data_IF_923183620460
#
_entry.id   IF_923183620460
#
_cell.length_a   1.000
_cell.length_b   1.000
_cell.length_c   1.000
_cell.angle_alpha   90.00
_cell.angle_beta   90.00
_cell.angle_gamma   90.00
#
_symmetry.space_group_name_H-M   'P 1'
#
loop_
_entity.id
_entity.type
_entity.pdbx_description
1 polymer ?
#
# COMPACT_ATOMS: atom_id res chain seq x y z
N UNK A 1 -22.86 0.90 -5.07
CA UNK A 1 -22.32 0.53 -4.44
C UNK A 1 -23.08 -1.23 -4.88
N UNK A 2 -21.98 -2.06 -5.28
CA UNK A 2 -22.11 -3.14 -6.02
C UNK A 2 -21.48 -4.18 -5.01
N UNK A 3 -22.34 -4.42 -4.49
CA UNK A 3 -21.46 -6.05 -4.29
C UNK A 3 -20.63 -6.27 -2.85
N UNK A 4 -21.28 -7.03 -2.00
CA UNK A 4 -20.90 -8.18 -1.43
C UNK A 4 -19.47 -8.18 -0.59
N UNK A 5 -18.86 -6.84 -0.32
CA UNK A 5 -17.74 -6.87 0.94
C UNK A 5 -18.75 -6.95 2.18
N UNK A 6 -19.13 -8.13 2.19
CA UNK A 6 -19.72 -8.15 3.85
C UNK A 6 -19.19 -7.52 4.91
N UNK A 7 -19.58 -6.89 5.18
CA UNK A 7 -18.52 -6.36 6.91
C UNK A 7 -19.15 -6.89 8.06
N UNK A 8 -18.02 -7.75 8.81
CA UNK A 8 -18.11 -7.90 9.41
C UNK A 8 -18.16 -7.80 10.63
N UNK A 9 -18.55 -7.69 12.08
CA UNK A 9 -18.53 -6.52 13.22
C UNK A 9 -18.34 -7.92 14.30
N UNK A 10 -16.75 -7.51 14.53
CA UNK A 10 -16.26 -8.46 16.16
C UNK A 10 -16.43 -7.66 17.03
N UNK A 11 -16.54 -7.37 18.16
CA UNK A 11 -16.39 -6.76 19.52
C UNK A 11 -14.82 -6.16 19.50
N UNK A 12 -14.48 -5.23 19.81
CA UNK A 12 -12.95 -6.01 20.22
C UNK A 12 -12.98 -4.38 21.66
N UNK A 13 -13.04 -4.58 22.64
CA UNK A 13 -13.28 -3.60 23.64
C UNK A 13 -12.00 -2.80 23.96
N UNK A 14 -10.43 -2.93 23.18
CA UNK A 14 -9.15 -2.63 23.19
C UNK A 14 -8.65 -1.16 23.09
N UNK A 15 -9.29 -0.45 23.19
CA UNK A 15 -9.74 0.82 23.33
C UNK A 15 -8.86 1.87 24.12
N UNK A 16 -8.61 3.18 24.02
CA UNK A 16 -8.30 4.20 24.82
C UNK A 16 -9.65 5.32 24.98
N UNK A 17 -10.97 4.78 24.56
CA UNK A 17 -11.90 6.19 24.57
C UNK A 17 -11.84 6.65 22.81
N UNK A 18 -12.66 7.60 22.94
CA UNK A 18 -13.10 8.57 21.67
C UNK A 18 -11.76 9.14 21.66
N UNK A 19 -11.65 9.52 19.91
CA UNK A 19 -10.43 10.87 20.04
C UNK A 19 -11.13 11.93 20.46
N UNK A 20 -9.96 12.63 20.58
CA UNK A 20 -10.17 14.60 20.57
C UNK A 20 -10.79 14.87 19.27
N UNK A 21 -11.33 15.86 19.87
CA UNK A 21 -12.14 16.74 18.58
C UNK A 21 -10.82 16.97 17.44
N UNK A 22 -10.87 16.87 16.68
CA UNK A 22 -10.16 17.20 15.21
C UNK A 22 -9.58 16.28 14.80
N UNK A 23 -9.49 14.84 15.38
CA UNK A 23 -9.36 13.66 15.10
C UNK A 23 -10.33 12.31 15.00
N UNK A 24 -10.01 11.19 13.95
CA UNK A 24 -8.56 11.25 13.31
C UNK A 24 -8.22 12.09 12.16
N UNK A 25 -6.70 12.18 12.18
CA UNK A 25 -6.45 13.37 11.02
C UNK A 25 -5.57 11.82 10.05
N UNK A 26 -5.06 10.61 10.45
CA UNK A 26 -4.36 10.14 9.35
C UNK A 26 -5.03 8.44 9.59
N UNK A 27 -4.61 7.82 8.51
CA UNK A 27 -4.63 6.52 8.36
C UNK A 27 -3.31 5.85 8.40
N UNK A 28 -3.50 4.60 8.64
CA UNK A 28 -1.79 4.38 9.20
C UNK A 28 -2.55 2.24 8.61
N UNK A 29 -1.42 2.06 7.68
CA UNK A 29 -1.57 0.82 7.12
C UNK A 29 -0.94 0.22 7.30
N UNK A 30 -1.54 -1.29 7.85
CA UNK A 30 -0.83 -2.34 8.39
C UNK A 30 -0.58 -3.56 7.19
N UNK A 31 0.23 -4.78 7.54
CA UNK A 31 -0.26 -6.29 7.24
C UNK A 31 0.04 -6.95 8.58
N UNK A 32 -0.87 -7.84 8.83
CA UNK A 32 -0.63 -8.88 9.93
C UNK A 32 0.34 -10.06 10.32
N UNK A 33 1.54 -9.47 9.15
CA UNK A 33 2.49 -10.83 8.94
C UNK A 33 1.47 -12.05 9.79
N UNK A 34 0.46 -12.60 9.48
CA UNK A 34 -0.15 -13.93 9.60
C UNK A 34 -1.64 -13.84 9.12
N UNK A 35 -1.87 -15.35 8.84
CA UNK A 35 -3.40 -15.79 8.75
C UNK A 35 -4.13 -15.35 9.67
N UNK A 36 -5.37 -15.09 8.66
CA UNK A 36 -6.44 -14.06 9.08
C UNK A 36 -6.71 -14.70 9.97
N UNK A 37 -7.21 -15.92 10.81
CA UNK A 37 -7.59 -16.52 11.87
C UNK A 37 -6.77 -16.37 13.41
N UNK A 38 -5.58 -16.76 12.71
CA UNK A 38 -4.91 -15.95 14.12
C UNK A 38 -4.50 -14.38 13.95
N UNK A 39 -4.77 -13.81 13.36
CA UNK A 39 -4.57 -12.38 13.41
C UNK A 39 -5.78 -11.47 14.10
N UNK A 40 -7.03 -11.86 14.01
CA UNK A 40 -8.39 -12.06 14.27
C UNK A 40 -8.06 -12.16 15.46
N UNK A 41 -7.91 -13.44 15.92
CA UNK A 41 -7.51 -14.39 17.49
C UNK A 41 -6.82 -12.87 18.31
N UNK A 42 -5.65 -12.41 17.85
CA UNK A 42 -4.95 -11.78 18.23
C UNK A 42 -5.21 -10.17 18.25
N UNK A 43 -5.77 -9.81 17.55
CA UNK A 43 -6.45 -8.38 17.76
C UNK A 43 -7.63 -8.12 18.51
N UNK A 44 -8.57 -8.96 18.85
CA UNK A 44 -9.34 -9.27 19.86
C UNK A 44 -8.88 -9.50 21.26
N UNK A 45 -7.82 -10.40 21.01
CA UNK A 45 -7.34 -10.80 23.08
C UNK A 45 -7.33 -10.32 23.66
N UNK A 46 -8.02 -10.13 24.77
CA UNK A 46 -7.61 -9.03 25.84
C UNK A 46 -6.10 -9.09 26.45
N UNK A 47 -5.72 -10.16 26.78
CA UNK A 47 -4.41 -10.17 26.82
C UNK A 47 -3.33 -9.88 26.41
N UNK A 48 -3.30 -9.44 25.01
CA UNK A 48 -2.68 -8.46 23.85
C UNK A 48 -3.01 -7.09 23.90
N UNK A 49 -1.44 -6.33 24.39
CA UNK A 49 -1.79 -4.91 24.25
C UNK A 49 -1.74 -4.61 22.73
N UNK A 50 -2.41 -4.99 21.81
CA UNK A 50 -2.72 -4.07 20.02
C UNK A 50 -3.55 -4.44 19.85
N UNK A 51 -4.79 -3.60 19.14
CA UNK A 51 -6.04 -3.77 18.11
C UNK A 51 -5.76 -3.21 17.14
N UNK A 52 -6.87 -2.59 16.17
CA UNK A 52 -6.66 -1.99 15.14
C UNK A 52 -8.46 -1.70 14.85
N UNK A 53 -8.87 -0.72 13.75
CA UNK A 53 -10.15 -0.76 13.52
C UNK A 53 -10.93 -1.53 12.88
N UNK A 54 -9.95 -2.45 11.26
CA UNK A 54 -10.60 -3.39 10.86
C UNK A 54 -9.30 -4.25 10.74
N UNK A 55 -9.80 -5.21 10.19
CA UNK A 55 -8.97 -6.54 9.12
C UNK A 55 -9.39 -6.47 8.37
N UNK A 56 -8.87 -7.00 6.83
CA UNK A 56 -9.27 -7.41 5.62
C UNK A 56 -7.99 -8.98 5.14
N UNK A 57 -9.39 -9.01 5.36
CA UNK A 57 -8.59 -10.57 4.71
C UNK A 57 -8.16 -10.46 2.78
N UNK A 58 -7.94 -12.07 2.38
CA UNK A 58 -7.41 -11.74 1.01
C UNK A 58 -8.12 -11.62 -0.11
N UNK A 59 -9.43 -11.95 0.53
CA UNK A 59 -10.69 -12.05 -0.90
C UNK A 59 -10.87 -10.33 -0.53
N UNK A 60 -10.20 -9.39 0.34
CA UNK A 60 -11.18 -8.34 0.64
C UNK A 60 -12.43 -8.08 1.37
N UNK A 61 -12.37 -9.07 1.92
CA UNK A 61 -13.72 -8.97 3.14
C UNK A 61 -13.22 -8.19 4.23
N UNK A 62 -14.08 -7.30 4.99
CA UNK A 62 -13.53 -6.70 5.80
C UNK A 62 -14.53 -7.23 7.54
N UNK A 63 -13.47 -7.09 8.05
CA UNK A 63 -14.15 -7.71 9.66
C UNK A 63 -13.81 -6.24 10.69
N UNK A 64 -14.55 -5.18 10.98
CA UNK A 64 -14.73 -4.44 12.24
C UNK A 64 -14.47 -4.82 12.96
N UNK A 65 -13.45 -4.06 13.98
CA UNK A 65 -12.93 -4.74 15.69
C UNK A 65 -13.01 -3.52 16.47
N UNK A 66 -12.63 -2.29 16.02
CA UNK A 66 -12.86 -1.03 16.97
C UNK A 66 -13.88 -0.17 16.03
N UNK A 67 -14.59 0.84 16.59
CA UNK A 67 -15.07 1.63 16.61
C UNK A 67 -14.48 2.49 15.39
N UNK A 68 -14.75 3.34 14.68
CA UNK A 68 -13.45 4.08 13.59
C UNK A 68 -13.49 5.67 14.64
N UNK A 69 -14.54 5.92 15.69
CA UNK A 69 -14.19 6.94 16.54
C UNK A 69 -13.34 7.30 17.95
N UNK A 70 -13.24 5.85 17.75
CA UNK A 70 -12.01 4.74 19.29
C UNK A 70 -11.04 5.01 18.51
N UNK A 71 -9.86 4.92 19.95
CA UNK A 71 -8.53 5.10 19.69
C UNK A 71 -8.53 3.16 19.54
N UNK A 72 -7.81 2.70 18.52
CA UNK A 72 -7.22 1.50 18.55
C UNK A 72 -5.42 1.59 19.08
N UNK A 73 -4.81 0.55 19.59
CA UNK A 73 -3.83 0.43 19.63
C UNK A 73 -3.18 -0.54 18.56
N UNK A 74 -2.90 0.04 17.18
CA UNK A 74 -2.51 -0.41 16.28
C UNK A 74 -1.03 -0.05 15.93
N UNK A 75 -0.29 1.63 16.41
CA UNK A 75 0.75 2.22 16.22
C UNK A 75 2.06 2.09 17.18
N UNK A 76 1.66 1.83 18.04
CA UNK A 76 2.28 1.42 19.52
C UNK A 76 3.30 2.68 19.49
N UNK A 77 4.46 2.83 19.68
CA UNK A 77 5.63 3.52 20.06
C UNK A 77 6.07 4.10 18.42
N UNK A 78 5.73 5.18 18.26
CA UNK A 78 5.62 5.64 16.97
C UNK A 78 5.42 7.64 17.04
N UNK A 79 6.48 7.66 15.53
CA UNK A 79 6.69 9.48 15.95
C UNK A 79 6.70 9.51 14.35
N UNK A 80 6.04 10.63 13.39
CA UNK A 80 6.42 11.04 12.17
C UNK A 80 6.09 12.82 12.52
N UNK A 81 6.48 13.37 11.48
CA UNK A 81 6.67 15.04 11.27
C UNK A 81 6.55 15.41 12.31
N UNK A 82 7.44 15.53 13.88
CA UNK A 82 7.44 15.79 15.01
C UNK A 82 6.03 15.27 15.75
N UNK A 83 5.40 14.90 15.38
CA UNK A 83 4.52 14.43 16.03
C UNK A 83 4.72 12.83 16.94
N UNK A 84 4.43 12.50 18.10
CA UNK A 84 4.66 11.72 18.45
C UNK A 84 2.89 9.99 19.22
N UNK A 85 3.38 9.23 19.49
CA UNK A 85 1.77 8.64 19.64
C UNK A 85 0.82 8.06 18.75
N UNK A 86 0.65 7.87 17.60
CA UNK A 86 0.00 7.81 16.67
C UNK A 86 -1.27 7.12 16.89
N UNK A 87 -1.42 6.54 17.47
CA UNK A 87 -2.78 5.61 17.95
C UNK A 87 -3.93 6.87 18.48
N UNK A 88 -3.05 8.22 19.01
CA UNK A 88 -4.47 9.31 19.04
C UNK A 88 -4.70 9.69 18.11
N UNK A 89 -4.06 9.53 16.83
CA UNK A 89 -4.48 10.61 15.71
C UNK A 89 -5.09 9.34 14.31
N UNK A 90 -5.15 8.66 14.47
CA UNK A 90 -4.97 7.83 13.36
C UNK A 90 -6.21 6.50 13.64
N UNK A 91 -6.47 5.99 12.27
CA UNK A 91 -7.20 5.30 11.88
C UNK A 91 -6.21 4.16 11.54
N UNK A 92 -6.20 2.57 11.78
CA UNK A 92 -5.57 1.48 11.91
C UNK A 92 -5.75 0.55 10.94
N UNK A 93 -5.56 0.20 9.75
CA UNK A 93 -6.02 -0.61 9.05
C UNK A 93 -5.23 -2.19 8.11
N UNK A 94 -5.66 -3.13 9.34
CA UNK A 94 -4.90 -4.17 9.10
C UNK A 94 -5.30 -4.83 7.92
N UNK A 95 -4.36 -5.22 7.17
CA UNK A 95 -4.36 -6.52 5.85
C UNK A 95 -3.49 -7.96 5.75
N UNK A 96 -4.29 -9.02 6.11
CA UNK A 96 -3.57 -10.06 5.66
C UNK A 96 -3.17 -9.98 4.56
N UNK A 97 -1.81 -10.14 5.37
CA UNK A 97 -0.18 -10.22 4.67
C UNK A 97 0.96 -10.94 5.67
N UNK A 98 1.41 -11.73 4.56
CA UNK A 98 2.66 -12.62 5.54
C UNK A 98 3.89 -11.77 5.86
N UNK A 99 3.87 -10.70 5.12
CA UNK A 99 5.08 -9.73 5.09
C UNK A 99 6.31 -9.94 4.14
N UNK A 100 7.46 -10.50 4.83
CA UNK A 100 8.83 -10.72 4.47
C UNK A 100 8.56 -12.31 4.19
N UNK A 101 9.32 -12.55 3.03
CA UNK A 101 9.25 -14.36 2.98
C UNK A 101 10.95 -15.13 2.73
N UNK A 102 11.23 -15.98 3.08
CA UNK A 102 12.55 -16.46 3.30
C UNK A 102 12.31 -17.51 1.66
N UNK A 103 13.73 -17.22 0.86
CA UNK A 103 13.32 -17.89 -0.03
C UNK A 103 14.48 -19.75 0.10
N UNK A 104 14.30 -21.07 -0.03
CA UNK A 104 14.52 -21.96 0.26
C UNK A 104 15.02 -22.94 -0.81
N UNK A 105 15.55 -23.13 -1.57
CA UNK A 105 15.53 -23.71 -2.71
C UNK A 105 14.19 -22.61 -4.18
N UNK A 106 13.40 -23.40 -4.60
CA UNK A 106 12.13 -23.16 -5.03
C UNK A 106 11.33 -22.51 -4.47
N UNK A 107 11.13 -22.61 -2.93
CA UNK A 107 10.41 -22.33 -2.06
C UNK A 107 10.36 -21.36 -1.35
N UNK A 108 9.29 -20.38 -1.67
CA UNK A 108 8.94 -18.76 -0.43
C UNK A 108 8.47 -19.52 0.84
N UNK A 109 8.62 -19.16 1.92
CA UNK A 109 8.24 -19.72 3.06
C UNK A 109 8.07 -18.23 4.42
N UNK A 110 6.46 -17.94 4.98
CA UNK A 110 6.59 -16.97 5.93
C UNK A 110 7.60 -18.00 7.17
N UNK A 111 7.63 -16.68 7.98
CA UNK A 111 8.22 -17.22 9.84
C UNK A 111 7.71 -18.31 9.67
N UNK A 112 6.25 -18.19 10.00
CA UNK A 112 5.10 -19.42 10.55
C UNK A 112 5.37 -20.99 9.62
N UNK A 113 6.12 -20.87 8.37
CA UNK A 113 6.47 -22.09 8.03
C UNK A 113 5.35 -21.93 6.47
N UNK A 114 4.00 -21.38 6.26
CA UNK A 114 3.78 -21.07 5.04
C UNK A 114 4.54 -21.38 3.98
N UNK A 115 4.10 -21.84 3.23
CA UNK A 115 4.56 -22.15 1.38
C UNK A 115 3.79 -21.21 0.79
N UNK A 116 5.01 -20.33 -0.43
CA UNK A 116 4.10 -19.32 -1.34
C UNK A 116 4.77 -19.55 -2.62
N UNK A 117 4.16 -20.03 -3.80
CA UNK A 117 4.57 -20.18 -5.42
C UNK A 117 5.20 -18.90 -5.58
N UNK A 118 6.13 -18.90 -6.56
CA UNK A 118 6.94 -17.60 -7.35
C UNK A 118 5.93 -16.18 -7.72
N UNK A 119 4.48 -16.82 -7.71
CA UNK A 119 3.48 -15.65 -8.20
C UNK A 119 2.92 -14.74 -7.63
N UNK A 120 3.12 -15.61 -6.11
CA UNK A 120 2.64 -14.67 -4.74
C UNK A 120 3.48 -13.98 -4.46
N UNK A 121 4.71 -13.62 -5.13
CA UNK A 121 5.68 -13.29 -4.09
C UNK A 121 6.73 -11.89 -5.00
N UNK A 122 6.98 -11.14 -4.18
CA UNK A 122 7.95 -10.16 -5.31
C UNK A 122 9.50 -9.99 -4.55
N UNK A 123 10.66 -9.35 -5.43
CA UNK A 123 11.50 -8.68 -4.94
C UNK A 123 11.55 -7.72 -4.61
N UNK A 124 11.89 -7.30 -3.60
CA UNK A 124 12.15 -5.82 -3.45
C UNK A 124 12.89 -5.42 -2.08
N UNK A 125 13.43 -3.64 -2.22
CA UNK A 125 14.07 -3.21 -1.43
C UNK A 125 12.97 -2.56 -0.19
N UNK A 126 13.13 -2.74 0.57
CA UNK A 126 11.81 -1.94 1.71
C UNK A 126 13.19 -0.72 2.33
N UNK A 127 12.12 0.80 1.86
CA UNK A 127 12.61 1.87 2.14
C UNK A 127 13.35 2.43 3.26
N UNK A 128 13.14 1.61 4.31
CA UNK A 128 14.06 1.33 5.52
C UNK A 128 15.26 0.99 5.59
N UNK A 129 15.61 -0.23 4.44
CA UNK A 129 16.27 -1.53 4.41
C UNK A 129 17.64 -1.24 2.59
N UNK A 130 18.51 -1.59 3.05
CA UNK A 130 19.90 -1.72 1.72
C UNK A 130 19.76 -2.98 1.02
N UNK A 131 19.00 -3.84 1.30
CA UNK A 131 18.98 -5.10 0.82
C UNK A 131 17.97 -5.36 0.37
N UNK A 132 17.69 -6.00 -1.21
CA UNK A 132 16.09 -6.65 -1.54
C UNK A 132 15.84 -7.95 -0.86
N UNK A 133 14.75 -7.95 -0.71
CA UNK A 133 14.20 -9.57 0.05
C UNK A 133 12.97 -9.79 -0.86
N UNK A 134 12.12 -10.74 -0.25
CA UNK A 134 11.52 -11.56 -0.89
C UNK A 134 9.94 -10.89 -0.08
N UNK A 135 8.42 -10.74 -0.64
CA UNK A 135 7.81 -10.57 0.07
C UNK A 135 6.48 -11.07 -0.45
N UNK A 136 5.41 -11.26 0.28
CA UNK A 136 4.04 -11.74 -0.26
C UNK A 136 3.67 -10.56 -0.76
N UNK A 137 2.55 -10.62 -2.20
CA UNK A 137 2.18 -9.95 -2.46
C UNK A 137 0.76 -9.66 -1.85
N UNK A 138 0.01 -8.42 -2.43
CA UNK A 138 -0.91 -8.11 -1.85
C UNK A 138 -2.28 -8.82 -2.96
N UNK A 139 -3.16 -8.98 -3.02
CA UNK A 139 -4.26 -9.60 -4.13
C UNK A 139 -4.76 -8.05 -3.92
N UNK A 140 -5.49 -8.00 -5.53
CA UNK A 140 -5.87 -6.61 -6.23
C UNK A 140 -7.14 -6.85 -5.27
N UNK A 141 -8.14 -7.65 -4.79
CA UNK A 141 -9.14 -7.55 -4.19
C UNK A 141 -9.08 -6.35 -2.62
N UNK A 142 -7.67 -6.57 -2.00
CA UNK A 142 -7.33 -6.17 -0.77
C UNK A 142 -7.20 -4.81 -1.13
N UNK A 143 -6.33 -4.47 -2.20
CA UNK A 143 -5.82 -3.11 -2.96
C UNK A 143 -6.78 -2.48 -2.99
N UNK A 144 -7.90 -2.45 -3.88
CA UNK A 144 -9.11 -2.00 -3.95
C UNK A 144 -10.10 -1.78 -2.96
N UNK A 145 -10.29 -2.83 -1.93
CA UNK A 145 -10.71 -2.41 -0.58
C UNK A 145 -10.40 -1.29 0.47
N UNK A 146 -9.11 -1.29 0.52
CA UNK A 146 -8.22 -0.28 1.17
C UNK A 146 -8.20 0.70 0.30
N UNK A 147 -8.30 1.43 -0.69
CA UNK A 147 -8.80 2.54 -1.38
C UNK A 147 -9.93 3.07 -1.55
N UNK A 148 -10.89 2.20 -1.32
CA UNK A 148 -12.44 2.07 -1.13
C UNK A 148 -12.70 3.08 0.39
N UNK A 149 -12.28 2.01 1.87
CA UNK A 149 -12.22 2.05 2.76
C UNK A 149 -11.35 3.64 3.17
N UNK A 150 -10.31 3.94 2.75
CA UNK A 150 -9.83 5.48 2.85
C UNK A 150 -10.86 6.00 2.40
N UNK A 151 -11.14 6.31 1.19
CA UNK A 151 -12.33 7.12 0.72
C UNK A 151 -13.85 7.34 1.67
N UNK A 152 -14.37 6.45 2.09
CA UNK A 152 -15.16 6.31 2.64
C UNK A 152 -14.69 7.14 4.05
N UNK A 153 -13.78 6.46 4.97
CA UNK A 153 -13.21 7.51 5.98
C UNK A 153 -12.79 8.86 5.90
N UNK A 154 -12.13 9.01 4.67
CA UNK A 154 -11.98 10.84 4.45
C UNK A 154 -13.26 11.81 3.93
N UNK A 155 -14.08 10.76 3.74
CA UNK A 155 -15.60 11.31 3.68
C UNK A 155 -16.14 12.05 4.89
N UNK A 156 -15.96 10.95 5.70
CA UNK A 156 -16.58 10.35 7.08
C UNK A 156 -15.73 11.46 7.85
N UNK A 157 -14.36 11.22 7.99
CA UNK A 157 -13.57 12.17 8.85
C UNK A 157 -13.08 12.90 7.88
N UNK A 158 -13.43 14.33 7.72
CA UNK A 158 -12.83 15.35 6.39
C UNK A 158 -10.96 15.79 7.12
N UNK A 159 -10.94 16.07 8.44
CA UNK A 159 -9.72 15.95 9.11
C UNK A 159 -8.39 14.99 8.65
N UNK A 160 -9.09 13.52 8.06
CA UNK A 160 -7.85 13.15 7.33
C UNK A 160 -7.19 13.13 6.50
N UNK A 161 -5.81 13.75 6.20
CA UNK A 161 -5.41 14.06 5.61
C UNK A 161 -4.01 13.71 4.96
N UNK A 162 -3.66 12.41 5.74
CA UNK A 162 -2.34 11.25 5.71
C UNK A 162 -2.94 10.17 5.64
N UNK A 163 -1.97 9.68 4.34
CA UNK A 163 -2.10 7.51 4.73
C UNK A 163 -0.29 7.62 5.19
N UNK A 164 0.01 6.75 5.92
CA UNK A 164 0.83 6.30 6.58
C UNK A 164 1.14 4.78 6.33
N UNK A 165 2.34 4.37 6.15
CA UNK A 165 2.72 3.18 6.64
C UNK A 165 3.40 3.02 8.33
N UNK A 166 2.91 2.30 8.46
CA UNK A 166 3.73 2.00 10.16
C UNK A 166 4.99 1.98 10.19
N UNK A 167 5.71 1.73 9.14
CA UNK A 167 7.15 1.67 8.41
C UNK A 167 7.67 3.28 8.80
N UNK A 168 6.90 4.00 8.23
CA UNK A 168 7.66 5.33 8.13
C UNK A 168 7.02 6.16 9.66
N UNK A 169 5.92 5.59 10.75
CA UNK A 169 5.96 6.24 12.08
C UNK A 169 6.63 5.45 12.79
N UNK A 170 7.61 4.07 12.76
CA UNK A 170 7.84 3.56 13.63
C UNK A 170 9.35 2.03 12.73
N UNK A 171 10.21 3.63 11.87
CA UNK A 171 10.74 2.98 10.61
C UNK A 171 11.87 1.80 11.50
N UNK A 172 12.51 2.03 12.38
CA UNK A 172 13.81 1.32 13.17
C UNK A 172 12.83 -0.35 13.91
N UNK A 173 11.83 -0.32 13.97
CA UNK A 173 10.70 -1.43 14.56
C UNK A 173 9.99 -1.87 13.72
N UNK A 174 9.55 -1.35 12.63
CA UNK A 174 8.45 -2.05 11.66
C UNK A 174 8.98 -2.00 10.17
N UNK A 175 8.45 -3.46 9.52
CA UNK A 175 8.47 -2.62 7.98
C UNK A 175 6.71 -3.39 7.48
N UNK A 176 5.88 -2.95 8.39
CA UNK A 176 4.57 -3.07 6.99
C UNK A 176 4.01 -1.41 6.87
N UNK A 177 3.50 -1.63 5.96
CA UNK A 177 3.01 -2.26 4.92
C UNK A 177 4.14 -2.96 3.79
N UNK A 178 5.13 -2.40 4.29
CA UNK A 178 6.68 -2.72 2.98
C UNK A 178 5.90 -2.71 1.55
N UNK A 179 7.18 -2.97 0.72
CA UNK A 179 7.19 -2.49 -0.73
C UNK A 179 6.59 -3.27 -1.68
N UNK A 180 6.17 -4.59 -0.86
CA UNK A 180 4.76 -4.82 -2.07
C UNK A 180 3.05 -4.54 -1.90
N UNK A 181 2.91 -3.51 -0.67
CA UNK A 181 1.71 -2.64 -0.86
C UNK A 181 2.06 -1.28 -1.35
N UNK A 182 1.23 -1.26 -2.54
CA UNK A 182 1.58 -0.01 -3.45
C UNK A 182 1.05 1.22 -2.98
N UNK A 183 1.68 1.81 -1.35
CA UNK A 183 0.93 2.99 -0.87
C UNK A 183 1.13 4.75 -1.12
N UNK A 184 2.29 4.63 -2.05
CA UNK A 184 2.88 6.20 -2.75
C UNK A 184 1.79 6.15 -4.16
N UNK A 185 0.93 5.12 -4.77
CA UNK A 185 0.18 5.45 -5.84
C UNK A 185 -1.32 5.41 -5.02
N UNK A 186 -1.50 4.92 -3.94
CA UNK A 186 -2.52 4.71 -3.25
C UNK A 186 -2.93 6.42 -2.62
N UNK A 187 -1.82 7.07 -2.31
CA UNK A 187 -1.70 8.51 -1.87
C UNK A 187 -1.66 9.16 -2.95
N UNK A 188 -1.18 9.32 -3.79
CA UNK A 188 -1.41 10.08 -5.43
C UNK A 188 -2.84 10.28 -5.89
N UNK A 189 -3.68 8.72 -5.83
CA UNK A 189 -4.99 8.76 -6.09
C UNK A 189 -5.84 8.75 -5.18
N UNK A 190 -5.24 9.34 -3.87
CA UNK A 190 -6.30 9.40 -2.63
C UNK A 190 -6.46 11.51 -2.36
N UNK A 191 -5.00 11.02 -2.14
CA UNK A 191 -4.19 12.84 -1.66
C UNK A 191 -4.23 13.94 -2.71
N UNK A 192 -3.75 13.49 -4.31
CA UNK A 192 -3.03 14.15 -4.87
C UNK A 192 -3.73 15.43 -5.49
N UNK A 193 -5.08 15.40 -4.97
CA UNK A 193 -5.25 17.05 -5.32
C UNK A 193 -5.30 18.06 -4.29
N UNK A 194 -4.67 17.88 -3.42
CA UNK A 194 -4.34 18.83 -1.90
C UNK A 194 -2.60 19.38 -1.72
N UNK A 195 -1.95 18.86 -2.22
CA UNK A 195 -0.63 18.78 -2.22
C UNK A 195 -0.04 20.06 -3.27
N UNK A 196 -0.91 21.34 -3.36
CA UNK A 196 -1.03 22.89 -3.11
C UNK A 196 0.37 23.42 -2.61
N UNK A 197 0.79 22.65 -1.34
CA UNK A 197 2.11 23.58 -0.57
C UNK A 197 3.03 22.49 0.12
N UNK A 198 3.84 22.24 -0.47
CA UNK A 198 5.08 22.39 0.44
C UNK A 198 6.16 22.20 -0.18
N UNK A 199 6.76 22.94 -1.12
CA UNK A 199 8.21 22.77 -1.84
C UNK A 199 8.48 21.60 -2.21
N UNK A 200 8.08 20.27 -2.92
CA UNK A 200 7.98 19.77 -4.00
C UNK A 200 7.72 19.94 -4.92
N UNK A 201 9.04 20.77 -5.59
CA UNK A 201 8.52 20.12 -7.51
C UNK A 201 7.79 19.27 -8.26
N UNK A 202 6.71 19.73 -8.49
CA UNK A 202 5.34 19.55 -9.08
C UNK A 202 5.86 18.02 -10.27
N UNK A 203 5.61 16.81 -9.98
CA UNK A 203 6.26 16.64 -11.27
C UNK A 203 5.82 16.53 -12.59
N UNK A 204 6.17 17.53 -13.61
CA UNK A 204 5.27 17.26 -14.82
C UNK A 204 4.14 16.43 -15.32
N UNK A 205 3.12 16.87 -15.50
CA UNK A 205 2.10 15.43 -15.79
C UNK A 205 2.28 14.73 -17.19
N UNK A 206 3.06 15.43 -18.18
CA UNK A 206 3.19 14.72 -19.34
C UNK A 206 4.76 15.30 -19.94
N UNK A 207 5.71 14.24 -20.55
CA UNK A 207 6.75 14.30 -20.70
C UNK A 207 6.42 14.02 -22.01
N UNK A 208 7.41 14.59 -23.46
CA UNK A 208 8.06 14.28 -24.20
C UNK A 208 9.35 14.05 -24.63
N UNK A 209 9.41 12.70 -25.64
CA UNK A 209 10.65 12.14 -25.34
C UNK A 209 11.77 13.35 -26.23
N UNK A 210 12.54 13.70 -25.81
CA UNK A 210 13.84 14.30 -26.62
C UNK A 210 15.22 13.92 -27.29
N UNK A 211 15.14 12.82 -26.82
CA UNK A 211 16.46 11.84 -27.21
C UNK A 211 15.93 11.15 -28.71
N UNK A 212 16.52 11.09 -29.58
CA UNK A 212 16.45 10.07 -30.56
C UNK A 212 15.40 8.64 -30.74
N UNK A 213 16.22 8.08 -29.53
CA UNK A 213 15.24 6.70 -29.25
C UNK A 213 15.69 7.12 -27.80
N UNK A 214 14.69 6.58 -26.75
CA UNK A 214 14.51 6.31 -25.31
C UNK A 214 14.13 4.91 -25.14
N UNK A 215 14.83 4.59 -24.42
CA UNK A 215 14.80 3.33 -23.44
C UNK A 215 13.42 3.27 -22.98
N UNK A 216 12.32 2.02 -22.45
CA UNK A 216 11.88 1.69 -21.01
C UNK A 216 12.56 0.38 -20.88
N UNK A 217 12.28 0.66 -19.53
CA UNK A 217 12.63 -0.07 -18.48
C UNK A 217 11.71 -0.84 -17.40
N UNK A 218 12.24 -2.40 -17.25
CA UNK A 218 11.67 -2.32 -15.48
C UNK A 218 12.34 -1.78 -14.56
N UNK A 219 12.69 -1.09 -14.31
CA UNK A 219 13.68 -0.71 -12.93
C UNK A 219 13.96 0.89 -13.40
N UNK A 220 14.24 1.79 -12.25
CA UNK A 220 14.99 3.26 -12.91
C UNK A 220 16.72 2.83 -12.77
N UNK A 221 17.02 1.93 -13.46
CA UNK A 221 18.95 2.21 -13.43
C UNK A 221 19.05 1.21 -15.29
N UNK A 222 20.30 1.76 -15.16
CA UNK A 222 20.66 1.58 -16.90
C UNK A 222 20.76 0.50 -17.69
N UNK A 223 21.19 -0.74 -16.34
CA UNK A 223 21.27 -2.27 -16.69
C UNK A 223 19.48 -2.51 -17.05
N UNK A 224 18.73 -1.99 -16.42
CA UNK A 224 17.31 -2.77 -16.33
C UNK A 224 16.83 -3.08 -17.23
N UNK A 225 16.13 -4.29 -17.31
CA UNK A 225 15.76 -5.04 -18.48
C UNK A 225 14.26 -4.27 -19.79
N UNK A 226 14.85 -4.02 -21.01
CA UNK A 226 13.75 -3.34 -21.99
C UNK A 226 12.39 -4.34 -21.57
N UNK A 227 11.41 -3.29 -21.27
CA UNK A 227 10.01 -3.90 -21.27
C UNK A 227 9.30 -3.45 -22.94
N UNK A 228 9.51 -2.36 -23.58
CA UNK A 228 9.23 -2.21 -25.06
C UNK A 228 10.21 -1.86 -25.91
N UNK A 229 9.93 -1.93 -26.94
CA UNK A 229 10.51 -1.46 -28.00
C UNK A 229 11.40 0.27 -27.83
N UNK A 230 12.13 0.98 -27.86
CA UNK A 230 12.73 1.96 -27.52
C UNK A 230 11.71 3.20 -28.36
N UNK A 231 11.37 4.07 -27.33
CA UNK A 231 10.48 4.89 -27.80
C UNK A 231 11.04 6.47 -28.71
N UNK A 232 10.60 6.82 -29.83
CA UNK A 232 10.83 7.45 -30.90
C UNK A 232 10.95 8.99 -30.06
N UNK A 233 12.27 10.09 -30.59
CA UNK A 233 11.84 10.94 -30.61
C UNK A 233 10.30 11.88 -30.97
N UNK A 234 9.35 12.40 -29.95
CA UNK A 234 8.69 13.57 -29.86
C UNK A 234 7.35 12.45 -29.10
N UNK A 235 7.68 11.57 -28.83
CA UNK A 235 6.78 10.31 -28.41
C UNK A 235 6.08 11.10 -26.87
N UNK A 236 4.48 11.60 -26.67
CA UNK A 236 4.08 12.15 -25.44
C UNK A 236 4.22 10.71 -24.69
N UNK A 237 4.64 10.81 -23.17
CA UNK A 237 4.09 9.87 -22.05
C UNK A 237 3.67 10.68 -21.02
N UNK A 238 3.26 9.70 -20.66
CA UNK A 238 2.31 10.39 -19.07
C UNK A 238 3.51 10.01 -17.64
N UNK A 239 3.45 11.22 -17.07
CA UNK A 239 4.39 10.67 -15.79
C UNK A 239 3.80 10.45 -14.79
N UNK A 240 3.95 9.00 -13.82
CA UNK A 240 3.56 8.61 -12.98
C UNK A 240 4.00 9.01 -11.98
N UNK A 241 5.72 8.71 -11.80
CA UNK A 241 6.49 9.16 -10.73
C UNK A 241 7.70 9.62 -11.24
N UNK A 242 8.49 10.10 -10.27
CA UNK A 242 10.38 10.40 -9.94
C UNK A 242 10.70 9.51 -8.96
N UNK A 243 12.07 8.80 -9.64
CA UNK A 243 13.38 8.20 -8.70
C UNK A 243 14.04 8.43 -9.10
N UNK A 244 15.48 8.87 -8.49
CA UNK A 244 16.38 9.43 -8.40
C UNK A 244 16.99 9.77 -9.98
N UNK A 245 16.20 11.07 -10.47
CA UNK A 245 16.41 11.50 -11.90
C UNK A 245 15.36 10.48 -13.24
N UNK A 246 15.35 9.17 -12.59
CA UNK A 246 14.54 8.54 -13.49
C UNK A 246 12.79 8.36 -13.90
N UNK A 247 12.36 8.37 -15.05
CA UNK A 247 10.78 8.54 -14.69
C UNK A 247 10.05 7.48 -15.10
N UNK A 248 9.17 7.12 -13.71
CA UNK A 248 8.17 6.14 -14.66
C UNK A 248 6.76 6.75 -15.43
N UNK A 249 6.73 6.13 -16.81
CA UNK A 249 5.82 6.76 -17.67
C UNK A 249 4.94 5.75 -18.01
N UNK A 250 3.67 6.21 -18.70
CA UNK A 250 2.82 5.44 -19.40
C UNK A 250 2.69 5.94 -20.58
N UNK A 251 2.51 5.04 -21.94
CA UNK A 251 2.87 5.52 -23.14
C UNK A 251 1.39 4.50 -24.32
N UNK A 252 0.98 5.02 -25.00
CA UNK A 252 0.23 4.38 -25.54
C UNK A 252 0.72 3.81 -26.93
N UNK A 253 1.01 2.52 -26.87
CA UNK A 253 1.61 1.91 -28.46
C UNK A 253 0.73 1.70 -29.41
N UNK A 254 0.62 2.21 -30.86
CA UNK A 254 -0.41 1.92 -31.87
C UNK A 254 0.22 1.10 -33.16
N UNK A 255 -0.33 -0.06 -33.63
CA UNK A 255 0.26 -0.97 -33.78
C UNK A 255 -0.74 -2.12 -34.82
N UNK A 256 -0.31 -2.78 -35.64
CA UNK A 256 -0.78 -3.73 -36.57
C UNK A 256 -1.17 -5.14 -35.76
N UNK A 257 -1.75 -5.62 -35.56
CA UNK A 257 -2.44 -6.95 -35.14
C UNK A 257 -2.79 -8.03 -35.84
N UNK A 258 -2.68 -9.16 -36.11
CA UNK A 258 -3.49 -9.88 -36.88
C UNK A 258 -4.70 -10.30 -36.40
N UNK A 259 -5.85 -10.20 -37.00
CA UNK A 259 -7.23 -10.04 -36.19
C UNK A 259 -7.82 -11.37 -35.88
N UNK A 260 -7.07 -13.03 -37.07
CA UNK A 260 -7.38 -13.98 -35.99
C UNK A 260 -7.41 -13.90 -33.68
N UNK A 261 -6.57 -13.21 -33.96
CA UNK A 261 -5.89 -13.35 -32.41
C UNK A 261 -7.01 -12.22 -31.27
N UNK A 262 -7.37 -11.34 -32.26
CA UNK A 262 -8.36 -10.42 -31.66
C UNK A 262 -10.13 -11.10 -31.23
N UNK A 263 -10.48 -11.13 -30.30
CA UNK A 263 -11.58 -11.16 -29.45
C UNK A 263 -12.24 -10.07 -29.79
N UNK A 264 -13.45 -9.56 -30.62
CA UNK A 264 -14.17 -8.29 -31.10
C UNK A 264 -15.54 -8.27 -30.53
N UNK A 265 -15.87 -7.47 -29.27
CA UNK A 265 -17.33 -7.97 -28.64
C UNK A 265 -17.93 -7.04 -29.58
#
# INVERSE_FOLDING_TARGET
MSGDNVRKMVTCTKTSGEFEKGYPDTIIIHYTAGPYQSSLNTLVNPKVKASAHVLIDRDGSITQLVPFNEIAWHAGESSYGGRSGYNKYSIGIEIVNSGPLTKSGNVYRSWFGAAYNPSDVVEAIHRNQSTAKYWHVYTAEQIETVRQLCLELMEAYPNIKQILGHEEVAPTRKTDPGPAFPLDTLREQLLGSDRKSDGAAQLPETGRVAAKTLNIRNSPESDGQLVAQPLPKGTMVSIVSEQNGWYKVRTTVEGWVFGKYLDIN
#
